data_IF_709090588748
#
_entry.id   IF_709090588748
#
_cell.length_a   1.000
_cell.length_b   1.000
_cell.length_c   1.000
_cell.angle_alpha   90.00
_cell.angle_beta   90.00
_cell.angle_gamma   90.00
#
_symmetry.space_group_name_H-M   'P 1'
#
loop_
_entity.id
_entity.type
_entity.pdbx_description
1 polymer ?
#
# COMPACT_ATOMS: atom_id res chain seq x y z
N UNK A 1 -11.73 0.42 -12.37
CA UNK A 1 -10.51 1.07 -11.46
C UNK A 1 -8.54 0.40 -12.18
N UNK A 2 -8.20 1.58 -12.69
CA UNK A 2 -7.16 1.10 -12.85
C UNK A 2 -6.34 0.05 -11.97
N UNK A 3 -4.57 -0.98 -12.61
CA UNK A 3 -4.25 -1.76 -11.07
C UNK A 3 -3.65 -0.59 -9.91
N UNK A 4 -3.20 0.36 -10.32
CA UNK A 4 -3.22 1.30 -9.09
C UNK A 4 -4.24 2.45 -8.75
N UNK A 5 -4.74 1.51 -7.74
CA UNK A 5 -5.72 2.71 -7.38
C UNK A 5 -6.22 1.63 -5.94
N UNK A 6 -6.83 2.96 -4.92
CA UNK A 6 -7.17 2.65 -4.03
C UNK A 6 -7.80 1.49 -3.82
N UNK A 7 -9.20 1.25 -3.82
CA UNK A 7 -9.81 -0.34 -4.40
C UNK A 7 -9.30 -1.39 -4.73
N UNK A 8 -8.54 -0.98 -5.41
CA UNK A 8 -7.37 -2.59 -5.99
C UNK A 8 -6.32 -2.64 -4.54
N UNK A 9 -5.78 -1.91 -3.77
CA UNK A 9 -5.03 -1.92 -3.06
C UNK A 9 -5.59 -2.51 -1.73
N UNK A 10 -7.18 -2.26 -1.40
CA UNK A 10 -7.92 -2.39 -0.66
C UNK A 10 -8.44 -4.06 -0.81
N UNK A 11 -8.80 -4.25 -1.90
CA UNK A 11 -9.14 -5.68 -2.49
C UNK A 11 -7.88 -6.59 -2.24
N UNK A 12 -6.57 -6.24 -2.59
CA UNK A 12 -5.50 -7.09 -2.42
C UNK A 12 -5.35 -7.38 -0.83
N UNK A 13 -5.22 -6.02 -0.15
CA UNK A 13 -4.87 -6.47 1.01
C UNK A 13 -5.78 -7.59 2.11
N UNK A 14 -7.28 -7.18 1.61
CA UNK A 14 -8.22 -8.23 2.34
C UNK A 14 -8.26 -9.75 1.29
N UNK A 15 -7.89 -9.82 0.04
CA UNK A 15 -8.00 -10.82 -0.53
C UNK A 15 -6.82 -11.61 -0.07
N UNK A 16 -5.79 -11.29 0.56
CA UNK A 16 -4.26 -12.19 0.88
C UNK A 16 -4.37 -12.13 2.71
N UNK A 17 -5.32 -11.39 3.49
CA UNK A 17 -5.71 -11.46 4.57
C UNK A 17 -6.44 -12.69 4.67
N UNK A 18 -7.64 -13.26 3.81
CA UNK A 18 -8.37 -13.95 3.69
C UNK A 18 -7.92 -15.19 3.64
N UNK A 19 -7.04 -15.25 2.29
CA UNK A 19 -6.25 -16.57 1.43
C UNK A 19 -5.16 -17.05 2.45
N UNK A 20 -4.51 -16.03 2.92
CA UNK A 20 -3.43 -16.71 4.01
C UNK A 20 -4.03 -17.08 5.49
N UNK A 21 -5.32 -16.67 5.87
CA UNK A 21 -5.54 -16.66 7.32
C UNK A 21 -5.00 -15.69 8.39
N UNK A 22 -3.89 -15.18 7.98
CA UNK A 22 -3.45 -14.19 8.60
C UNK A 22 -3.99 -13.08 9.45
N UNK A 23 -3.59 -12.46 10.83
CA UNK A 23 -4.60 -11.43 11.53
C UNK A 23 -4.48 -10.25 10.98
N UNK A 24 -3.29 -10.02 9.92
CA UNK A 24 -2.99 -8.88 9.38
C UNK A 24 -2.25 -8.85 7.94
N UNK A 25 -2.56 -8.24 6.92
CA UNK A 25 -2.04 -8.29 5.06
C UNK A 25 -1.65 -6.43 5.06
N UNK A 26 -0.71 -6.89 4.37
CA UNK A 26 -0.21 -5.57 3.60
C UNK A 26 0.01 -6.12 2.10
N UNK A 27 -0.83 -5.11 1.50
CA UNK A 27 -0.27 -5.06 -0.09
C UNK A 27 0.15 -3.75 -0.78
N UNK A 28 0.68 -3.61 -1.63
CA UNK A 28 0.83 -2.32 -2.35
C UNK A 28 0.65 -2.67 -3.72
N UNK A 29 0.44 -1.27 -4.35
CA UNK A 29 0.16 -0.75 -6.15
C UNK A 29 0.87 -0.09 -6.29
N UNK A 30 1.58 0.34 -7.30
CA UNK A 30 2.15 1.51 -7.58
C UNK A 30 3.12 1.61 -9.13
N UNK A 31 3.53 3.11 -9.69
CA UNK A 31 4.29 3.25 -10.46
C UNK A 31 5.17 3.90 -10.15
N UNK A 32 5.80 2.81 -10.84
CA UNK A 32 7.54 2.84 -10.56
C UNK A 32 8.67 3.40 -11.08
N UNK A 33 7.94 4.22 -12.31
CA UNK A 33 9.01 4.68 -13.31
C UNK A 33 9.66 3.80 -14.00
N UNK A 34 10.05 4.58 -15.27
CA UNK A 34 10.87 5.99 -15.50
C UNK A 34 9.25 6.22 -16.06
N UNK A 35 8.99 5.30 -16.73
CA UNK A 35 7.49 6.17 -17.61
C UNK A 35 6.55 5.43 -16.80
N UNK A 36 5.61 5.72 -17.45
CA UNK A 36 3.93 5.30 -17.46
C UNK A 36 3.30 6.11 -16.40
N UNK A 37 3.44 7.25 -15.76
CA UNK A 37 2.94 8.41 -14.94
C UNK A 37 1.85 8.89 -15.93
N UNK A 38 0.71 9.24 -15.06
CA UNK A 38 0.18 10.53 -15.90
C UNK A 38 -0.11 11.65 -14.59
N UNK A 39 -0.73 12.67 -15.07
CA UNK A 39 -0.98 14.05 -13.95
C UNK A 39 -1.85 13.43 -12.99
N UNK A 40 -2.86 12.34 -13.02
CA UNK A 40 -3.76 11.81 -11.99
C UNK A 40 -3.07 10.27 -11.27
N UNK A 41 -2.40 10.15 -12.10
CA UNK A 41 -1.16 8.29 -11.91
C UNK A 41 0.11 9.24 -12.08
N UNK A 42 0.90 10.06 -10.83
CA UNK A 42 2.04 10.20 -11.32
C UNK A 42 3.21 9.06 -10.88
N UNK A 43 4.43 8.84 -11.65
CA UNK A 43 5.16 8.30 -11.26
C UNK A 43 5.89 8.25 -9.81
N UNK A 44 5.68 7.54 -9.22
CA UNK A 44 5.71 6.99 -7.48
C UNK A 44 4.96 6.79 -6.94
N UNK A 45 3.60 7.15 -7.54
CA UNK A 45 2.46 7.38 -7.08
C UNK A 45 2.37 5.50 -6.25
N UNK A 46 1.74 5.49 -4.79
CA UNK A 46 1.76 3.93 -4.22
C UNK A 46 0.33 4.05 -3.36
N UNK A 47 0.03 3.16 -3.62
CA UNK A 47 -1.01 3.06 -2.52
C UNK A 47 -0.45 1.44 -1.94
N UNK A 48 -1.06 1.68 -0.05
CA UNK A 48 -0.70 0.56 0.50
C UNK A 48 -1.97 0.74 1.29
N UNK A 49 -2.26 -0.74 1.32
CA UNK A 49 -3.54 -1.22 1.70
C UNK A 49 -3.18 -2.61 3.37
N UNK A 50 -3.70 -1.58 4.19
CA UNK A 50 -3.57 -2.46 5.36
C UNK A 50 -5.10 -3.40 5.94
N UNK A 51 -5.26 -4.61 5.67
CA UNK A 51 -5.84 -5.59 6.20
C UNK A 51 -6.14 -6.07 7.84
N UNK A 52 -6.72 -6.00 8.76
CA UNK A 52 -6.59 -5.79 9.72
C UNK A 52 -7.77 -6.64 10.53
N UNK A 53 -8.16 -6.83 11.86
CA UNK A 53 -9.51 -7.00 12.46
C UNK A 53 -10.22 -6.01 12.40
N UNK A 54 -9.87 -4.84 12.35
CA UNK A 54 -11.14 -3.60 12.24
C UNK A 54 -11.15 -3.49 10.97
N UNK A 55 -10.69 -4.05 10.06
CA UNK A 55 -11.33 -3.57 8.64
C UNK A 55 -9.72 -3.65 7.61
N UNK A 56 -9.95 -2.67 6.47
CA UNK A 56 -9.18 -2.22 5.43
C UNK A 56 -9.07 -0.76 5.41
N UNK A 57 -7.45 -0.21 5.73
CA UNK A 57 -7.28 0.78 5.34
C UNK A 57 -6.27 1.21 4.01
N UNK A 58 -6.38 2.23 3.73
CA UNK A 58 -5.49 2.48 2.54
C UNK A 58 -4.80 4.14 2.73
N UNK A 59 -3.45 3.80 2.39
CA UNK A 59 -2.98 5.32 2.67
C UNK A 59 -2.12 5.22 0.88
N UNK A 60 -1.75 6.82 0.74
CA UNK A 60 -1.48 7.26 -0.52
C UNK A 60 -0.39 7.80 -0.36
N UNK A 61 0.70 7.52 -1.47
CA UNK A 61 1.82 8.22 -1.40
C UNK A 61 2.38 8.75 -2.55
N UNK A 62 2.88 9.54 -2.99
CA UNK A 62 3.89 9.70 -4.11
C UNK A 62 5.67 10.00 -3.33
N UNK A 63 6.00 9.33 -4.00
CA UNK A 63 7.61 8.91 -3.74
C UNK A 63 8.27 9.38 -4.58
N UNK A 64 9.20 10.50 -4.36
CA UNK A 64 10.57 10.68 -5.63
C UNK A 64 11.43 9.54 -5.52
N UNK A 65 12.24 9.58 -6.71
CA UNK A 65 13.37 9.01 -6.80
C UNK A 65 13.22 7.75 -8.37
N UNK A 66 14.07 7.08 -7.84
CA UNK A 66 14.25 5.78 -8.79
C UNK A 66 13.28 4.76 -8.57
N UNK A 67 12.99 3.94 -9.55
CA UNK A 67 12.58 2.63 -9.11
C UNK A 67 12.35 2.20 -7.78
N UNK A 68 13.80 1.69 -7.85
CA UNK A 68 14.42 0.99 -6.82
C UNK A 68 14.20 2.40 -5.23
N UNK A 69 14.35 3.75 -4.74
CA UNK A 69 14.54 3.89 -3.98
C UNK A 69 12.95 4.20 -3.72
N UNK A 70 11.66 4.05 -4.58
CA UNK A 70 10.19 3.62 -4.40
C UNK A 70 10.21 2.98 -3.85
N UNK A 71 10.89 1.43 -4.37
CA UNK A 71 10.43 0.71 -3.84
C UNK A 71 10.36 0.22 -1.98
N UNK A 72 12.10 0.91 -2.13
CA UNK A 72 12.88 0.60 -0.60
C UNK A 72 11.40 1.56 0.48
N UNK A 73 10.88 3.04 -0.05
CA UNK A 73 10.50 3.84 0.72
C UNK A 73 8.77 2.95 0.58
N UNK A 74 8.29 2.40 -0.20
CA UNK A 74 7.04 2.07 0.20
C UNK A 74 7.11 0.42 0.98
N UNK A 75 8.38 0.01 1.13
CA UNK A 75 8.44 -0.67 2.05
C UNK A 75 8.13 -0.53 3.65
N UNK A 76 8.91 0.67 3.77
CA UNK A 76 9.61 1.62 4.91
C UNK A 76 7.82 1.94 5.39
N UNK A 77 6.93 2.70 4.34
CA UNK A 77 5.65 3.35 4.85
C UNK A 77 4.80 2.27 4.77
N UNK A 78 5.20 1.25 4.66
CA UNK A 78 4.32 -0.36 4.92
C UNK A 78 4.24 -0.79 6.19
N UNK A 79 5.73 -0.97 6.60
CA UNK A 79 5.86 -1.41 7.95
C UNK A 79 5.01 -0.37 8.91
N UNK A 80 5.84 1.02 8.30
CA UNK A 80 5.18 2.06 9.76
C UNK A 80 3.63 2.13 9.55
N UNK A 81 3.02 1.46 8.54
CA UNK A 81 1.59 2.22 8.68
C UNK A 81 1.14 0.60 9.61
N UNK A 82 1.55 -0.72 9.26
CA UNK A 82 1.63 -1.47 10.20
C UNK A 82 1.77 -1.24 11.67
N UNK A 83 2.66 -0.64 11.81
CA UNK A 83 3.03 -0.22 13.44
C UNK A 83 2.53 0.54 13.72
N UNK A 84 1.34 1.51 13.65
CA UNK A 84 1.28 2.28 14.06
C UNK A 84 -0.37 1.99 13.84
N UNK A 85 -0.94 1.10 13.32
CA UNK A 85 -2.65 0.62 13.54
C UNK A 85 -1.91 -0.71 14.62
N UNK A 86 -1.23 -1.41 14.74
CA UNK A 86 -0.90 -2.44 15.85
C UNK A 86 -0.75 -2.00 16.97
N UNK A 87 -0.13 -0.60 17.57
CA UNK A 87 0.10 0.22 18.35
C UNK A 87 -1.71 0.87 18.60
N UNK A 88 -1.78 1.27 17.96
CA UNK A 88 -3.52 1.97 18.17
C UNK A 88 -3.88 1.07 18.70
N UNK A 89 -4.32 -0.23 18.60
CA UNK A 89 -4.82 -0.86 19.09
C UNK A 89 -4.80 -1.46 20.17
N UNK A 90 -3.34 -1.76 20.71
CA UNK A 90 -2.68 -2.33 22.33
C UNK A 90 -2.98 -1.26 23.18
N UNK A 91 -3.29 -0.09 22.66
CA UNK A 91 -3.97 1.30 23.89
C UNK A 91 -5.74 0.96 24.22
#
# INVERSE_FOLDING_TARGET
HGAVSQPVAAAMASGCRERFGSDWALASTGIAGPGGGTDEKPVGLVFIGLAGPGGVAVARHVFPGTREIVRVRTSWAALDQLRREIRSRAQ
#
